data_IF_035011413351
#
_entry.id   IF_035011413351
#
_cell.length_a   1.000
_cell.length_b   1.000
_cell.length_c   1.000
_cell.angle_alpha   90.00
_cell.angle_beta   90.00
_cell.angle_gamma   90.00
#
_symmetry.space_group_name_H-M   'P 1'
#
loop_
_entity.id
_entity.type
_entity.pdbx_description
1 polymer ?
#
# COMPACT_ATOMS: atom_id res chain seq x y z
N UNK A 1 -25.10 2.21 38.92
CA UNK A 1 -24.58 3.47 37.61
C UNK A 1 -25.06 2.66 36.54
N UNK A 2 -27.05 3.79 37.02
CA UNK A 2 -27.84 3.84 35.73
C UNK A 2 -27.08 4.19 34.31
N UNK A 3 -26.71 3.34 33.61
CA UNK A 3 -26.68 4.02 32.24
C UNK A 3 -28.00 4.57 31.72
N UNK A 4 -28.27 5.97 31.63
CA UNK A 4 -29.12 6.41 30.75
C UNK A 4 -28.78 6.17 29.13
N UNK A 5 -29.18 4.90 28.86
CA UNK A 5 -29.30 5.21 27.83
C UNK A 5 -30.39 5.99 26.95
N UNK A 6 -28.86 6.88 25.80
CA UNK A 6 -29.36 7.98 25.04
C UNK A 6 -30.22 6.83 23.94
N UNK A 7 -31.09 8.05 23.30
CA UNK A 7 -31.94 7.80 22.13
C UNK A 7 -30.96 7.54 20.98
N UNK A 8 -30.30 6.55 20.71
CA UNK A 8 -29.69 6.20 19.58
C UNK A 8 -29.90 5.95 18.55
N UNK A 9 -31.24 5.40 18.70
CA UNK A 9 -31.89 4.61 17.78
C UNK A 9 -33.15 5.76 17.10
N UNK A 10 -32.86 6.73 16.70
CA UNK A 10 -33.93 7.87 16.10
C UNK A 10 -33.13 8.32 14.78
N UNK A 11 -33.94 8.51 14.27
CA UNK A 11 -33.65 9.32 12.45
C UNK A 11 -33.76 11.03 12.83
N UNK A 12 -33.16 11.71 12.12
CA UNK A 12 -32.75 12.87 11.43
C UNK A 12 -34.34 13.85 12.18
N UNK A 13 -35.31 13.57 12.30
CA UNK A 13 -36.33 14.03 12.43
C UNK A 13 -36.99 13.98 13.79
N UNK A 14 -36.07 12.76 14.65
CA UNK A 14 -36.52 12.43 15.78
C UNK A 14 -37.13 11.15 16.10
N UNK A 15 -37.52 10.70 14.46
CA UNK A 15 -38.53 9.37 14.69
C UNK A 15 -37.75 7.94 15.15
N UNK A 16 -38.90 7.05 15.79
CA UNK A 16 -38.12 6.01 16.20
C UNK A 16 -37.47 5.13 15.07
N UNK A 17 -36.42 4.56 14.55
CA UNK A 17 -35.71 3.69 13.32
C UNK A 17 -36.67 2.56 13.67
N UNK A 18 -36.82 1.68 12.46
CA UNK A 18 -37.69 0.69 12.46
C UNK A 18 -36.73 -0.51 12.42
N UNK A 19 -37.41 -1.18 13.25
CA UNK A 19 -36.40 -2.41 13.29
C UNK A 19 -37.03 -4.13 12.34
N UNK A 20 -36.57 -5.34 11.73
CA UNK A 20 -37.34 -6.38 11.94
C UNK A 20 -36.38 -7.36 12.18
N UNK A 21 -36.52 -8.07 13.32
CA UNK A 21 -36.04 -9.35 14.31
C UNK A 21 -36.62 -10.32 13.13
N UNK A 22 -34.96 -11.32 12.82
CA UNK A 22 -34.66 -12.76 12.06
C UNK A 22 -35.93 -13.24 13.74
N UNK A 23 -36.83 -14.30 12.79
CA UNK A 23 -37.86 -14.98 14.17
C UNK A 23 -36.90 -16.20 14.81
N UNK A 24 -35.61 -16.87 13.67
CA UNK A 24 -35.71 -18.17 14.32
C UNK A 24 -34.10 -17.95 14.97
N UNK A 25 -33.95 -16.45 15.77
CA UNK A 25 -32.99 -16.25 16.48
C UNK A 25 -33.04 -17.18 18.02
N UNK A 26 -32.30 -16.82 18.47
CA UNK A 26 -32.56 -17.56 20.10
C UNK A 26 -33.45 -16.73 21.05
N UNK A 27 -33.91 -17.84 21.98
CA UNK A 27 -35.18 -16.74 22.24
C UNK A 27 -34.26 -15.77 23.45
N UNK A 28 -33.22 -15.99 23.88
CA UNK A 28 -32.82 -14.86 24.86
C UNK A 28 -32.08 -13.67 24.37
N UNK A 29 -31.54 -14.19 22.76
CA UNK A 29 -31.25 -12.92 21.73
C UNK A 29 -32.67 -12.36 21.64
N UNK A 30 -33.37 -12.68 21.42
CA UNK A 30 -34.75 -12.01 21.01
C UNK A 30 -34.99 -11.04 22.24
N UNK A 31 -35.43 -11.77 23.14
CA UNK A 31 -35.76 -10.92 24.31
C UNK A 31 -34.65 -9.74 24.77
N UNK A 32 -33.53 -10.19 24.37
CA UNK A 32 -32.34 -9.19 25.02
C UNK A 32 -32.63 -7.64 23.77
N UNK A 33 -32.91 -7.85 22.43
CA UNK A 33 -33.03 -7.16 21.33
C UNK A 33 -34.41 -6.43 21.61
N UNK A 34 -35.46 -7.36 22.05
CA UNK A 34 -36.95 -6.42 22.49
C UNK A 34 -36.77 -5.67 23.39
N UNK A 35 -35.92 -5.71 24.23
CA UNK A 35 -35.92 -5.19 25.64
C UNK A 35 -34.90 -3.55 25.07
N UNK A 36 -33.58 -3.90 24.14
CA UNK A 36 -32.82 -2.50 23.98
C UNK A 36 -32.96 -2.02 22.82
N UNK A 37 -33.47 -2.65 21.90
CA UNK A 37 -33.96 -1.49 21.18
C UNK A 37 -35.31 -0.57 21.38
N UNK A 38 -36.23 -0.51 22.01
CA UNK A 38 -37.06 0.80 22.30
C UNK A 38 -36.41 1.37 23.22
N UNK A 39 -35.85 0.76 24.48
CA UNK A 39 -34.65 1.56 25.54
C UNK A 39 -33.65 2.61 24.97
N UNK A 40 -33.06 2.19 23.57
CA UNK A 40 -32.72 3.20 22.97
C UNK A 40 -33.30 3.96 22.10
N UNK A 41 -34.22 4.09 21.66
CA UNK A 41 -35.33 5.11 21.08
C UNK A 41 -36.10 4.17 19.74
N UNK A 42 -35.73 3.18 19.72
CA UNK A 42 -35.73 2.28 17.73
C UNK A 42 -37.25 1.71 18.01
N UNK A 43 -37.99 1.24 16.96
CA UNK A 43 -39.29 0.74 17.15
C UNK A 43 -38.88 -0.82 16.63
N UNK A 44 -39.34 -1.95 17.11
CA UNK A 44 -39.31 -3.52 16.65
C UNK A 44 -40.68 -3.67 15.60
N UNK A 45 -40.72 -4.10 14.62
CA UNK A 45 -42.13 -4.04 13.32
C UNK A 45 -42.09 -5.84 13.11
N UNK A 46 -43.18 -6.01 13.13
CA UNK A 46 -43.36 -7.72 12.79
C UNK A 46 -43.47 -7.81 11.52
N UNK A 47 -43.09 -7.25 10.70
CA UNK A 47 -43.16 -7.06 9.06
C UNK A 47 -41.75 -6.48 8.77
N UNK A 48 -41.29 -7.01 7.56
CA UNK A 48 -39.78 -6.38 7.37
C UNK A 48 -40.19 -5.00 6.76
N UNK A 49 -39.12 -3.54 7.32
CA UNK A 49 -39.52 -2.58 7.06
C UNK A 49 -39.29 -1.98 5.66
N UNK A 50 -39.86 -0.63 5.17
CA UNK A 50 -39.45 -0.40 3.69
C UNK A 50 -38.54 0.41 3.75
N UNK A 51 -37.69 0.91 5.03
CA UNK A 51 -36.64 1.39 5.34
C UNK A 51 -36.45 1.11 7.02
N UNK A 52 -35.30 1.10 7.68
CA UNK A 52 -34.57 0.82 8.40
C UNK A 52 -33.45 -0.83 8.42
N UNK A 53 -33.81 -1.71 9.93
CA UNK A 53 -32.74 -2.69 9.95
C UNK A 53 -33.35 -3.69 9.93
N UNK A 54 -32.53 -5.06 9.24
CA UNK A 54 -33.41 -5.86 9.49
C UNK A 54 -32.15 -6.87 10.33
N UNK A 55 -32.57 -7.42 11.47
CA UNK A 55 -31.48 -7.72 12.77
C UNK A 55 -31.59 -9.41 12.04
N UNK A 56 -30.00 -10.55 11.70
CA UNK A 56 -30.49 -11.27 11.33
C UNK A 56 -29.09 -12.34 11.86
N UNK A 57 -28.86 -13.49 11.86
CA UNK A 57 -27.85 -14.34 11.81
C UNK A 57 -26.87 -14.69 10.80
N UNK A 58 -25.86 -14.14 11.02
CA UNK A 58 -24.61 -14.36 10.34
C UNK A 58 -24.58 -15.74 9.37
N UNK A 59 -25.10 -15.95 8.36
CA UNK A 59 -24.62 -17.48 7.58
C UNK A 59 -25.79 -18.42 7.87
N UNK A 60 -27.11 -17.94 8.22
CA UNK A 60 -28.21 -18.69 8.54
C UNK A 60 -28.85 -18.92 7.33
N UNK A 61 -29.97 -19.91 6.92
CA UNK A 61 -30.46 -20.38 6.12
C UNK A 61 -31.59 -19.19 5.81
N UNK A 62 -32.05 -18.82 7.26
CA UNK A 62 -33.27 -17.63 7.37
C UNK A 62 -32.48 -16.34 6.67
N UNK A 63 -31.70 -15.94 7.57
CA UNK A 63 -30.59 -14.73 6.21
C UNK A 63 -30.83 -14.64 5.21
N UNK A 64 -30.34 -16.28 4.62
CA UNK A 64 -29.84 -16.30 3.09
C UNK A 64 -31.34 -15.61 2.60
N UNK A 65 -32.75 -16.72 3.25
CA UNK A 65 -33.54 -16.13 2.73
C UNK A 65 -34.28 -14.70 2.50
N UNK A 66 -34.41 -14.51 3.67
CA UNK A 66 -34.34 -12.76 3.96
C UNK A 66 -33.71 -12.01 2.92
N UNK A 67 -32.43 -11.67 2.59
CA UNK A 67 -31.81 -11.58 1.60
C UNK A 67 -31.86 -11.70 0.46
N UNK A 68 -32.98 -12.74 -0.29
CA UNK A 68 -33.08 -13.22 -1.80
C UNK A 68 -34.88 -12.58 -1.76
N UNK A 69 -35.41 -12.76 -0.85
CA UNK A 69 -36.74 -11.74 -0.66
C UNK A 69 -36.88 -9.99 -0.32
N UNK A 70 -35.70 -9.54 0.12
CA UNK A 70 -35.90 -8.30 0.39
C UNK A 70 -34.73 -7.13 0.12
N UNK A 71 -33.78 -8.51 -0.55
CA UNK A 71 -32.22 -7.09 -0.93
C UNK A 71 -32.92 -6.83 -2.20
N UNK A 72 -33.03 -5.39 -2.54
CA UNK A 72 -32.99 -4.34 -3.28
C UNK A 72 -32.58 -3.04 -3.39
N UNK A 73 -31.95 -2.98 -4.63
CA UNK A 73 -31.30 -1.63 -5.00
C UNK A 73 -32.37 -0.30 -5.05
N UNK A 74 -33.81 -0.79 -4.77
CA UNK A 74 -34.79 0.42 -5.26
C UNK A 74 -35.19 0.35 -4.16
N UNK A 75 -34.27 0.23 -2.62
CA UNK A 75 -34.80 0.52 -0.99
C UNK A 75 -33.53 0.16 -0.64
N UNK A 76 -32.69 1.56 -1.18
CA UNK A 76 -31.30 2.34 -0.58
C UNK A 76 -31.54 2.30 1.13
N UNK A 77 -32.63 2.59 1.49
CA UNK A 77 -33.17 2.60 3.30
C UNK A 77 -33.16 1.59 3.97
N UNK A 78 -32.42 0.32 3.58
CA UNK A 78 -32.83 -0.79 4.38
C UNK A 78 -31.70 -1.54 4.40
N UNK A 79 -31.13 -2.05 5.61
CA UNK A 79 -29.67 -2.45 5.76
C UNK A 79 -30.04 -4.20 6.60
N UNK A 80 -29.17 -4.79 6.83
CA UNK A 80 -28.99 -6.01 7.23
C UNK A 80 -27.87 -5.59 7.91
N UNK A 81 -28.29 -6.31 9.50
CA UNK A 81 -27.14 -6.38 10.75
C UNK A 81 -27.37 -7.25 11.70
N UNK A 82 -26.28 -7.93 11.50
CA UNK A 82 -26.23 -9.20 12.50
C UNK A 82 -26.43 -8.61 14.10
N UNK A 83 -27.69 -9.44 14.59
CA UNK A 83 -27.55 -9.47 16.03
C UNK A 83 -27.09 -8.73 16.75
N UNK A 84 -25.63 -9.22 17.20
CA UNK A 84 -24.49 -8.28 17.58
C UNK A 84 -24.45 -6.73 17.26
N UNK A 85 -24.71 -6.19 16.44
CA UNK A 85 -24.98 -5.13 16.03
C UNK A 85 -25.28 -3.98 16.92
N UNK A 86 -26.83 -3.84 17.48
CA UNK A 86 -27.58 -3.51 18.21
C UNK A 86 -26.51 -2.75 19.66
N UNK A 87 -25.70 -4.33 19.97
CA UNK A 87 -24.89 -3.74 21.49
C UNK A 87 -23.88 -3.03 20.91
N UNK A 88 -23.25 -3.13 19.71
CA UNK A 88 -21.92 -1.96 19.46
C UNK A 88 -22.53 -0.94 19.18
N UNK A 89 -23.68 -0.36 18.60
CA UNK A 89 -24.40 0.75 18.77
C UNK A 89 -24.22 1.35 20.14
N UNK A 90 -24.94 0.20 21.45
CA UNK A 90 -24.78 0.71 22.62
C UNK A 90 -23.34 0.89 23.04
N UNK A 91 -22.73 0.11 22.76
CA UNK A 91 -20.89 0.25 23.10
C UNK A 91 -20.63 1.80 22.68
N UNK A 92 -20.73 1.99 21.14
CA UNK A 92 -20.56 3.38 20.45
C UNK A 92 -21.18 4.47 20.63
N UNK A 93 -22.38 4.40 21.55
CA UNK A 93 -23.02 5.59 21.67
C UNK A 93 -23.13 6.28 20.87
N UNK A 94 -23.79 5.72 19.49
CA UNK A 94 -23.93 6.22 18.06
C UNK A 94 -25.21 4.94 17.69
N UNK A 95 -25.58 5.14 16.66
CA UNK A 95 -25.92 4.60 15.24
C UNK A 95 -25.09 4.44 13.86
N UNK A 96 -24.38 3.39 14.36
CA UNK A 96 -23.50 3.65 13.46
C UNK A 96 -24.05 3.11 11.81
N UNK A 97 -23.22 3.54 11.03
CA UNK A 97 -23.38 4.04 9.21
C UNK A 97 -23.04 2.32 8.88
N UNK A 98 -24.10 2.07 7.83
CA UNK A 98 -23.70 1.20 7.08
C UNK A 98 -22.53 1.49 5.68
N UNK A 99 -21.69 1.82 5.92
CA UNK A 99 -20.65 2.43 5.02
C UNK A 99 -20.36 1.53 3.85
N UNK A 100 -20.15 0.40 4.47
CA UNK A 100 -19.09 -0.92 2.98
C UNK A 100 -20.00 -1.81 2.61
N UNK A 101 -21.71 -0.45 2.34
CA UNK A 101 -22.69 -1.14 1.16
C UNK A 101 -22.55 -0.60 -0.52
N UNK A 102 -22.62 -1.58 -1.02
CA UNK A 102 -22.52 -1.02 -2.52
C UNK A 102 -23.77 -1.93 -3.22
N UNK A 103 -24.74 -0.33 -3.48
CA UNK A 103 -26.05 -0.99 -4.08
C UNK A 103 -26.71 -1.83 -3.65
N UNK A 104 -26.87 -1.47 -2.06
CA UNK A 104 -27.37 -2.71 -1.11
C UNK A 104 -26.86 -3.94 -1.10
N UNK A 105 -25.99 -4.38 -1.79
CA UNK A 105 -25.15 -5.28 -1.02
C UNK A 105 -23.65 -4.91 -0.27
N UNK A 106 -23.64 -5.71 0.59
CA UNK A 106 -22.09 -5.90 1.26
C UNK A 106 -20.77 -5.92 0.15
N UNK A 107 -20.07 -4.82 0.46
CA UNK A 107 -18.82 -5.15 0.07
C UNK A 107 -17.87 -6.30 0.47
N UNK A 108 -17.19 -6.83 -1.00
CA UNK A 108 -16.88 -7.99 -0.15
C UNK A 108 -15.17 -7.76 -0.16
N UNK A 109 -14.96 -7.85 1.61
CA UNK A 109 -13.04 -7.52 1.97
C UNK A 109 -12.59 -8.47 1.95
N UNK A 110 -11.28 -8.69 1.85
CA UNK A 110 -10.17 -9.43 2.29
C UNK A 110 -9.08 -8.80 2.96
N UNK A 111 -9.55 -9.56 4.62
CA UNK A 111 -8.16 -9.33 5.42
C UNK A 111 -6.64 -10.17 5.04
N UNK A 112 -5.49 -9.38 4.60
CA UNK A 112 -4.55 -10.49 4.20
C UNK A 112 -3.63 -11.12 5.37
N UNK A 113 -3.20 -11.86 5.21
CA UNK A 113 -2.49 -12.60 6.62
C UNK A 113 -1.33 -11.56 6.84
N UNK A 114 -0.66 -10.44 6.20
CA UNK A 114 0.22 -9.66 6.75
C UNK A 114 0.24 -8.73 7.78
N UNK A 115 -1.49 -8.65 8.07
CA UNK A 115 -2.20 -8.07 9.25
C UNK A 115 -2.30 -9.49 10.49
N UNK A 116 -0.12 -9.11 10.78
CA UNK A 116 -0.02 -10.26 11.68
C UNK A 116 -0.79 -10.55 12.92
N UNK A 117 -1.38 -9.94 13.70
CA UNK A 117 -2.21 -10.25 14.86
C UNK A 117 -3.55 -10.52 14.75
N UNK A 118 -4.18 -11.40 15.15
CA UNK A 118 -5.06 -12.47 14.91
C UNK A 118 -5.96 -11.44 15.62
N UNK A 119 -5.57 -10.66 16.93
CA UNK A 119 -7.18 -10.22 17.62
C UNK A 119 -7.33 -8.58 16.54
N UNK A 120 -6.08 -8.51 16.22
CA UNK A 120 -6.41 -6.81 15.25
C UNK A 120 -7.03 -7.89 13.76
N UNK A 121 -7.44 -8.80 13.71
CA UNK A 121 -7.99 -9.45 12.26
C UNK A 121 -9.32 -9.44 12.84
N UNK A 122 -9.46 -10.30 13.93
CA UNK A 122 -10.69 -10.21 14.81
C UNK A 122 -11.70 -9.22 15.18
N UNK A 123 -10.97 -8.14 15.34
CA UNK A 123 -11.43 -6.75 15.41
C UNK A 123 -11.94 -6.02 14.32
N UNK A 124 -11.06 -6.17 13.21
CA UNK A 124 -11.15 -5.23 11.98
C UNK A 124 -12.09 -6.02 10.89
N UNK A 125 -12.19 -7.35 11.01
CA UNK A 125 -13.35 -8.57 10.74
C UNK A 125 -15.07 -7.72 11.07
N UNK A 126 -14.60 -7.95 12.99
CA UNK A 126 -15.75 -7.16 13.79
C UNK A 126 -16.48 -5.79 13.35
N UNK A 127 -15.49 -4.98 13.14
CA UNK A 127 -16.04 -3.39 12.45
C UNK A 127 -16.53 -3.48 11.18
N UNK A 128 -15.94 -4.47 10.32
CA UNK A 128 -16.38 -4.37 9.01
C UNK A 128 -17.76 -4.71 8.65
N UNK A 129 -18.20 -5.98 9.22
CA UNK A 129 -19.52 -6.42 9.24
C UNK A 129 -20.58 -5.46 10.21
N UNK A 130 -20.15 -4.87 11.35
CA UNK A 130 -20.79 -3.93 11.76
C UNK A 130 -20.80 -2.31 11.29
N UNK A 131 -20.66 -2.35 10.19
CA UNK A 131 -20.04 -0.97 9.42
C UNK A 131 -20.97 -1.45 7.63
N UNK A 132 -21.28 -3.03 7.71
CA UNK A 132 -22.40 -3.10 6.60
C UNK A 132 -21.23 -4.18 5.83
N UNK A 133 -20.31 -4.00 5.83
CA UNK A 133 -19.18 -5.26 4.73
C UNK A 133 -18.85 -6.85 4.87
N UNK A 134 -18.95 -7.50 4.16
CA UNK A 134 -18.48 -8.52 4.36
C UNK A 134 -16.53 -9.21 4.00
N UNK A 135 -16.37 -9.13 5.29
CA UNK A 135 -14.69 -9.85 5.56
C UNK A 135 -14.40 -10.99 4.77
N UNK A 136 -15.52 -11.69 5.12
CA UNK A 136 -14.93 -13.36 4.80
C UNK A 136 -14.71 -13.79 3.52
N UNK A 137 -14.38 -12.77 2.29
CA UNK A 137 -14.11 -12.91 0.39
C UNK A 137 -13.09 -13.54 0.81
N UNK A 138 -12.59 -14.13 -0.31
CA UNK A 138 -11.19 -14.44 -0.65
C UNK A 138 -10.60 -13.68 -1.33
N UNK A 139 -9.34 -13.76 -1.25
CA UNK A 139 -8.34 -12.36 -2.65
C UNK A 139 -8.98 -12.42 -3.78
N UNK A 140 -9.31 -13.60 -4.33
CA UNK A 140 -9.81 -13.92 -5.86
C UNK A 140 -11.43 -12.75 -5.92
N UNK A 141 -12.36 -13.40 -5.09
CA UNK A 141 -13.76 -12.34 -4.98
C UNK A 141 -13.55 -11.33 -4.83
N UNK A 142 -12.89 -10.56 -3.33
CA UNK A 142 -12.67 -9.47 -3.13
C UNK A 142 -12.91 -8.17 -3.71
N UNK A 143 -13.66 -7.09 -3.34
CA UNK A 143 -13.35 -6.16 -4.00
C UNK A 143 -12.30 -4.66 -3.38
N UNK A 144 -12.25 -5.30 -2.06
CA UNK A 144 -11.15 -4.50 -1.16
C UNK A 144 -10.64 -5.72 -0.62
N UNK A 145 -8.99 -5.29 -0.83
CA UNK A 145 -8.22 -6.44 0.12
C UNK A 145 -7.19 -5.37 0.94
N UNK A 146 -7.39 -5.54 2.37
CA UNK A 146 -6.46 -4.89 3.39
C UNK A 146 -5.60 -5.42 3.93
N UNK A 147 -4.52 -4.90 3.73
CA UNK A 147 -2.90 -5.39 3.87
C UNK A 147 -2.31 -4.50 5.06
N UNK A 148 -1.31 -4.89 5.56
CA UNK A 148 -0.47 -4.05 6.55
C UNK A 148 0.79 -3.29 5.93
N UNK A 149 0.40 -2.08 5.82
CA UNK A 149 1.21 -0.85 5.22
C UNK A 149 2.69 -0.94 5.33
N UNK A 150 3.03 -1.47 6.68
CA UNK A 150 4.21 -1.34 7.25
C UNK A 150 5.76 -2.69 6.35
N UNK A 151 4.71 -3.63 5.47
CA UNK A 151 5.53 -4.64 5.05
C UNK A 151 5.92 -4.69 3.29
N UNK A 152 6.37 -4.58 2.59
CA UNK A 152 6.44 -4.93 1.71
C UNK A 152 5.93 -5.64 0.73
N UNK A 153 5.38 -6.89 1.19
CA UNK A 153 3.58 -6.71 1.01
C UNK A 153 2.73 -6.46 0.17
N UNK A 154 2.75 -4.92 1.18
CA UNK A 154 1.80 -4.19 1.04
C UNK A 154 1.60 -3.73 -0.56
N UNK A 155 3.26 -3.12 -0.87
CA UNK A 155 3.83 -2.16 -2.00
C UNK A 155 3.77 -3.42 -3.15
N UNK A 156 3.96 -4.27 -3.15
CA UNK A 156 3.90 -5.99 -4.22
C UNK A 156 2.07 -6.20 -4.33
N UNK A 157 1.28 -5.79 -3.72
CA UNK A 157 0.05 -5.94 -3.53
C UNK A 157 -0.56 -5.33 -4.42
N UNK A 158 -0.28 -4.29 -3.89
CA UNK A 158 -0.94 -2.79 -4.93
C UNK A 158 -0.37 -2.74 -6.70
N UNK A 159 0.99 -2.76 -6.66
CA UNK A 159 1.43 -3.53 -8.17
C UNK A 159 0.48 -4.59 -8.93
N UNK A 160 0.21 -5.84 -7.93
CA UNK A 160 -0.47 -6.87 -8.56
C UNK A 160 -1.68 -6.75 -9.33
N UNK A 161 -2.13 -6.18 -8.41
CA UNK A 161 -3.99 -5.06 -8.33
C UNK A 161 -3.91 -4.19 -9.59
N UNK A 162 -2.82 -3.21 -9.76
CA UNK A 162 -2.44 -2.27 -10.73
C UNK A 162 -2.72 -2.89 -12.26
N UNK A 163 -4.12 -2.41 -12.61
CA UNK A 163 -4.42 -2.99 -14.08
C UNK A 163 -5.92 -3.79 -13.53
N UNK A 164 -6.27 -3.81 -12.53
CA UNK A 164 -7.67 -4.62 -11.88
C UNK A 164 -8.98 -2.95 -11.46
N UNK A 165 -9.66 -2.97 -12.58
CA UNK A 165 -10.57 -1.74 -12.18
C UNK A 165 -11.72 -1.87 -11.29
N UNK A 166 -12.01 -3.11 -10.92
CA UNK A 166 -13.20 -3.70 -10.00
C UNK A 166 -12.08 -3.98 -8.51
N UNK A 167 -10.97 -4.12 -8.18
CA UNK A 167 -10.23 -4.88 -7.13
C UNK A 167 -9.18 -3.33 -6.43
N UNK A 168 -9.31 -3.42 -5.06
CA UNK A 168 -8.55 -2.17 -4.56
C UNK A 168 -7.64 -2.94 -3.12
N UNK A 169 -6.40 -2.11 -3.50
CA UNK A 169 -5.33 -2.69 -2.42
C UNK A 169 -5.20 -1.46 -1.23
N UNK A 170 -5.88 -1.46 0.15
CA UNK A 170 -6.02 -0.76 1.20
C UNK A 170 -5.06 -0.85 2.39
N UNK A 171 -4.69 -0.03 3.15
CA UNK A 171 -4.62 -0.48 4.52
C UNK A 171 -5.31 -0.67 5.86
N UNK A 172 -5.11 -1.31 6.31
CA UNK A 172 -5.95 -1.85 7.58
C UNK A 172 -6.58 -0.74 8.22
N UNK A 173 -6.25 -0.13 8.31
CA UNK A 173 -6.22 1.32 9.49
C UNK A 173 -7.29 2.12 8.17
N UNK A 174 -7.65 1.91 6.66
CA UNK A 174 -8.39 2.58 6.25
C UNK A 174 -9.98 2.27 6.65
N UNK A 175 -9.87 1.27 7.28
CA UNK A 175 -11.43 0.85 7.72
C UNK A 175 -11.91 1.78 8.51
N UNK A 176 -10.98 2.00 9.96
CA UNK A 176 -11.24 2.66 10.97
C UNK A 176 -11.27 3.83 10.41
N UNK A 177 -10.89 4.67 9.83
CA UNK A 177 -10.84 5.99 8.72
C UNK A 177 -12.26 6.19 8.21
N UNK A 178 -12.77 5.07 7.23
CA UNK A 178 -13.78 5.33 6.39
C UNK A 178 -14.81 5.50 7.78
N UNK A 179 -14.84 4.72 8.78
CA UNK A 179 -15.63 4.64 10.06
C UNK A 179 -15.94 5.87 10.77
N UNK A 180 -14.40 6.44 11.30
CA UNK A 180 -14.59 7.74 11.86
C UNK A 180 -15.53 8.58 11.08
N UNK A 181 -15.19 8.79 9.67
CA UNK A 181 -15.85 10.15 8.58
C UNK A 181 -16.94 9.60 8.63
N UNK A 182 -17.54 8.50 8.96
CA UNK A 182 -18.93 8.14 7.86
C UNK A 182 -19.15 7.97 7.05
N UNK A 183 -17.72 8.04 6.17
CA UNK A 183 -18.15 8.12 4.42
C UNK A 183 -17.06 6.86 3.72
N UNK A 184 -17.29 6.18 2.76
CA UNK A 184 -16.85 5.36 1.79
C UNK A 184 -15.70 6.26 0.75
N UNK A 185 -14.21 6.21 1.00
CA UNK A 185 -13.46 7.06 0.44
C UNK A 185 -12.09 6.38 0.46
N UNK A 186 -11.91 6.15 -0.41
CA UNK A 186 -11.02 5.53 -0.96
C UNK A 186 -9.03 6.03 -0.78
N UNK A 187 -8.20 5.40 -0.86
CA UNK A 187 -6.84 6.28 -1.03
C UNK A 187 -6.69 6.74 -2.53
N UNK A 188 -6.22 7.91 -2.71
CA UNK A 188 -6.11 8.83 -4.19
C UNK A 188 -4.47 7.65 -4.59
N UNK A 189 -5.10 7.94 -6.23
CA UNK A 189 -3.69 6.92 -7.22
C UNK A 189 -3.20 8.33 -6.97
N UNK A 190 -1.56 8.11 -6.39
CA UNK A 190 -0.79 9.12 -6.47
C UNK A 190 -0.02 9.16 -8.21
N UNK A 191 -0.28 9.80 -8.75
CA UNK A 191 0.15 9.84 -10.49
C UNK A 191 1.36 10.42 -10.09
N UNK A 192 2.09 9.34 -10.89
CA UNK A 192 3.62 9.85 -10.81
C UNK A 192 4.10 10.38 -12.14
N UNK A 193 4.55 11.36 -12.14
CA UNK A 193 4.86 11.64 -13.74
C UNK A 193 5.80 10.96 -14.30
N UNK A 194 5.29 10.14 -15.51
CA UNK A 194 6.36 8.96 -16.06
C UNK A 194 7.55 9.55 -16.28
N UNK A 195 8.30 8.76 -15.70
CA UNK A 195 10.07 9.47 -15.64
C UNK A 195 10.70 9.99 -17.73
N UNK A 196 11.02 10.65 -18.01
CA UNK A 196 11.47 11.10 -19.13
C UNK A 196 11.68 12.46 -19.21
N UNK A 197 12.55 13.36 -19.98
CA UNK A 197 12.61 14.28 -20.39
C UNK A 197 11.67 15.19 -20.61
N UNK A 198 11.04 16.06 -20.92
CA UNK A 198 10.40 16.53 -20.63
C UNK A 198 10.48 17.71 -22.41
N UNK A 199 9.31 17.12 -23.09
CA UNK A 199 9.49 17.71 -24.89
C UNK A 199 10.11 18.99 -24.79
N UNK A 200 11.39 19.04 -25.73
CA UNK A 200 11.51 20.91 -25.59
C UNK A 200 12.90 21.32 -24.46
N UNK A 201 12.91 20.08 -23.24
CA UNK A 201 14.25 20.42 -22.90
C UNK A 201 15.72 19.90 -23.48
N UNK A 202 16.06 20.66 -23.74
CA UNK A 202 17.89 21.26 -24.82
C UNK A 202 18.69 20.19 -23.75
N UNK A 203 19.13 19.40 -24.41
CA UNK A 203 20.39 18.76 -24.06
C UNK A 203 21.67 19.58 -23.45
N UNK A 204 22.01 19.97 -21.90
CA UNK A 204 22.87 19.98 -21.80
C UNK A 204 24.24 19.20 -22.41
N UNK A 205 24.78 20.12 -23.33
CA UNK A 205 26.12 19.36 -24.04
C UNK A 205 27.22 19.38 -22.78
N UNK A 206 28.25 18.35 -22.90
CA UNK A 206 29.32 18.47 -21.88
C UNK A 206 30.04 18.96 -22.45
N UNK A 207 30.86 20.04 -21.56
CA UNK A 207 32.20 21.06 -21.82
C UNK A 207 33.35 20.52 -21.43
N UNK A 208 34.37 21.41 -21.84
CA UNK A 208 35.50 20.14 -21.78
C UNK A 208 36.15 20.86 -20.15
N UNK A 209 35.51 21.48 -19.24
CA UNK A 209 35.99 21.51 -17.90
C UNK A 209 35.22 19.86 -17.46
N UNK A 210 34.14 20.05 -17.84
CA UNK A 210 33.23 18.62 -17.50
C UNK A 210 34.03 17.13 -17.72
N UNK A 211 34.72 17.30 -18.60
CA UNK A 211 35.19 16.35 -19.16
C UNK A 211 36.63 15.84 -18.19
N UNK A 212 37.15 17.14 -18.14
CA UNK A 212 38.61 17.19 -17.14
C UNK A 212 38.31 16.83 -15.53
N UNK A 213 36.94 17.29 -14.55
CA UNK A 213 36.48 16.84 -13.65
C UNK A 213 36.54 14.92 -13.31
N UNK A 214 35.55 15.05 -14.73
CA UNK A 214 35.41 13.45 -15.48
C UNK A 214 36.87 12.97 -15.04
N UNK A 215 37.39 13.34 -15.79
CA UNK A 215 39.26 12.74 -15.63
C UNK A 215 39.67 12.60 -14.74
N UNK A 216 39.39 13.60 -13.76
CA UNK A 216 40.34 13.40 -11.96
C UNK A 216 39.71 12.88 -11.39
N UNK A 217 38.23 12.34 -11.42
CA UNK A 217 37.56 11.29 -10.85
C UNK A 217 37.89 9.99 -10.92
N UNK A 218 37.91 9.80 -12.05
CA UNK A 218 38.47 8.42 -12.78
C UNK A 218 39.55 8.16 -12.03
N UNK A 219 40.93 9.08 -12.58
CA UNK A 219 42.27 8.93 -11.82
C UNK A 219 42.15 8.64 -10.53
N UNK A 220 41.38 9.38 -9.33
CA UNK A 220 41.39 9.18 -8.13
C UNK A 220 40.74 7.54 -7.99
N UNK A 221 39.42 7.67 -8.38
CA UNK A 221 39.16 6.27 -7.57
C UNK A 221 39.73 4.81 -8.81
N UNK A 222 39.96 4.48 -10.13
CA UNK A 222 41.00 3.83 -10.64
C UNK A 222 41.88 4.67 -11.88
N UNK A 223 43.07 4.74 -11.13
CA UNK A 223 44.04 5.16 -12.03
C UNK A 223 44.68 4.64 -12.73
N UNK A 224 44.75 3.23 -12.70
CA UNK A 224 45.49 2.43 -13.61
C UNK A 224 44.10 1.75 -14.83
N UNK A 225 44.33 1.71 -15.97
CA UNK A 225 43.29 1.04 -17.00
C UNK A 225 43.40 -0.45 -16.80
N UNK A 226 44.45 -1.06 -16.98
CA UNK A 226 44.57 -2.18 -16.40
C UNK A 226 43.91 -3.04 -15.50
N UNK A 227 43.18 -2.21 -14.34
CA UNK A 227 42.75 -2.93 -13.44
C UNK A 227 41.30 -2.64 -13.85
N UNK A 228 41.02 -2.32 -14.49
CA UNK A 228 39.44 -2.54 -15.23
C UNK A 228 38.51 -1.78 -14.53
N UNK A 229 37.06 -1.50 -14.74
CA UNK A 229 36.29 -1.27 -14.19
C UNK A 229 35.75 0.89 -14.25
N UNK A 230 36.62 1.15 -15.09
CA UNK A 230 36.55 2.98 -15.72
C UNK A 230 34.95 2.56 -16.65
N UNK A 231 34.20 1.59 -16.88
CA UNK A 231 33.07 1.53 -17.06
C UNK A 231 31.88 0.91 -16.66
N UNK A 232 32.38 0.52 -15.32
CA UNK A 232 31.04 0.19 -14.26
C UNK A 232 30.38 0.78 -13.79
N UNK A 233 28.73 0.40 -13.75
CA UNK A 233 27.78 1.75 -12.90
C UNK A 233 28.21 2.39 -11.70
N UNK A 234 28.69 1.42 -10.55
CA UNK A 234 28.92 2.00 -9.41
C UNK A 234 30.38 2.84 -9.15
N UNK A 235 30.95 3.17 -10.29
CA UNK A 235 31.63 4.37 -10.13
C UNK A 235 31.33 5.72 -10.50
N UNK A 236 30.33 5.55 -11.26
CA UNK A 236 29.74 6.97 -11.86
C UNK A 236 28.22 7.33 -10.66
N UNK A 237 27.35 5.99 -9.93
CA UNK A 237 26.31 6.05 -9.29
C UNK A 237 27.70 6.89 -7.78
N UNK A 238 28.27 6.96 -7.29
CA UNK A 238 29.09 7.26 -6.71
C UNK A 238 29.72 8.61 -7.12
N UNK A 239 30.01 9.00 -8.26
CA UNK A 239 30.05 10.24 -8.39
C UNK A 239 29.00 11.31 -8.32
N UNK A 240 27.54 10.66 -8.55
CA UNK A 240 26.50 11.41 -8.05
C UNK A 240 26.46 11.33 -6.91
N UNK A 241 26.80 10.24 -6.40
CA UNK A 241 26.51 10.86 -4.36
C UNK A 241 27.36 11.68 -4.08
N UNK A 242 28.39 12.11 -4.71
CA UNK A 242 29.04 13.22 -4.20
C UNK A 242 28.75 15.06 -4.88
N UNK A 243 27.62 14.79 -5.06
CA UNK A 243 26.82 16.19 -5.47
C UNK A 243 26.21 16.92 -4.38
N UNK A 244 26.29 16.33 -3.49
CA UNK A 244 26.18 17.54 -1.87
C UNK A 244 27.37 18.26 -1.31
N UNK A 245 28.66 17.75 -1.77
CA UNK A 245 29.73 18.12 -1.69
C UNK A 245 30.21 19.41 -2.61
N UNK A 246 30.37 20.98 -2.11
CA UNK A 246 30.55 21.77 -2.72
C UNK A 246 31.68 21.83 -3.74
N UNK A 247 32.80 21.13 -4.51
CA UNK A 247 33.47 21.17 -5.03
C UNK A 247 32.78 19.90 -6.48
N UNK A 248 31.55 19.27 -5.92
CA UNK A 248 31.11 18.41 -7.22
C UNK A 248 29.96 19.04 -7.70
N UNK A 249 29.47 20.33 -7.33
CA UNK A 249 28.58 20.80 -8.03
C UNK A 249 27.85 20.94 -9.57
N UNK A 250 29.30 20.38 -9.95
CA UNK A 250 29.34 20.41 -11.42
C UNK A 250 28.51 19.11 -11.71
N UNK A 251 28.67 17.66 -11.47
CA UNK A 251 28.40 16.60 -11.47
C UNK A 251 27.10 16.36 -11.59
N UNK A 252 25.76 17.72 -10.98
CA UNK A 252 24.38 17.44 -11.36
C UNK A 252 23.96 17.67 -12.38
N UNK A 253 25.04 18.47 -13.49
CA UNK A 253 24.76 19.00 -14.97
C UNK A 253 23.97 17.69 -15.93
N UNK A 254 24.80 16.38 -15.48
CA UNK A 254 24.23 15.23 -16.13
C UNK A 254 24.53 13.94 -14.99
N UNK A 255 23.09 13.15 -15.69
CA UNK A 255 22.80 11.87 -14.91
C UNK A 255 24.18 11.11 -14.84
N UNK A 256 24.50 10.19 -14.07
CA UNK A 256 25.05 8.83 -13.87
C UNK A 256 25.57 8.05 -15.12
N UNK A 257 24.23 7.82 -15.98
CA UNK A 257 24.32 7.03 -17.26
C UNK A 257 25.09 8.20 -18.41
N UNK A 258 25.14 9.14 -18.31
CA UNK A 258 25.52 9.90 -19.38
C UNK A 258 26.89 10.35 -19.31
N UNK A 259 27.30 10.41 -18.01
CA UNK A 259 28.83 10.35 -17.40
C UNK A 259 29.49 9.04 -17.78
N UNK A 260 28.98 8.11 -17.95
CA UNK A 260 29.25 6.76 -18.01
C UNK A 260 29.72 6.94 -19.76
N UNK A 261 28.44 6.92 -20.23
CA UNK A 261 28.53 6.91 -21.54
C UNK A 261 29.56 7.61 -22.48
N UNK A 262 30.05 9.11 -21.79
CA UNK A 262 30.39 10.10 -22.30
C UNK A 262 32.28 9.48 -22.38
N UNK A 263 32.43 8.96 -21.07
CA UNK A 263 33.68 8.42 -21.32
C UNK A 263 33.94 6.93 -21.99
N UNK A 264 32.77 6.04 -22.15
CA UNK A 264 32.87 5.31 -22.94
C UNK A 264 32.89 5.45 -24.39
N UNK A 265 32.18 6.74 -24.63
CA UNK A 265 32.50 6.80 -26.23
C UNK A 265 33.62 7.65 -26.75
N UNK A 266 34.01 8.28 -25.88
CA UNK A 266 35.13 9.65 -25.91
C UNK A 266 36.45 8.31 -24.78
N UNK A 267 36.66 7.20 -24.44
CA UNK A 267 38.24 6.50 -24.12
C UNK A 267 39.39 7.00 -24.30
N UNK A 268 38.94 7.09 -25.86
CA UNK A 268 40.26 7.31 -26.72
C UNK A 268 41.25 8.13 -26.50
N UNK A 269 40.27 9.72 -26.49
CA UNK A 269 41.07 10.73 -25.76
C UNK A 269 41.26 11.44 -24.25
N UNK A 270 40.23 10.66 -23.63
CA UNK A 270 40.20 10.92 -22.15
C UNK A 270 41.18 10.16 -20.92
N UNK A 271 41.45 8.68 -21.95
CA UNK A 271 42.73 7.95 -20.95
C UNK A 271 43.72 8.49 -20.63
N UNK A 272 44.67 9.70 -22.13
CA UNK A 272 46.05 10.09 -21.95
C UNK A 272 46.00 11.12 -21.09
N UNK A 273 44.34 12.13 -21.02
CA UNK A 273 44.47 12.97 -20.23
C UNK A 273 44.12 12.18 -18.54
N UNK A 274 43.55 11.28 -18.61
CA UNK A 274 43.87 10.63 -16.74
C UNK A 274 45.09 10.09 -16.94
N UNK A 275 45.76 9.54 -17.83
CA UNK A 275 46.95 9.09 -17.30
C UNK A 275 48.33 10.18 -17.01
N UNK A 276 47.94 11.34 -17.47
CA UNK A 276 48.82 12.60 -16.99
C UNK A 276 48.74 13.18 -15.56
N UNK A 277 46.94 12.95 -15.66
CA UNK A 277 46.90 13.30 -14.11
C UNK A 277 47.30 12.73 -13.29
N UNK A 278 47.01 10.90 -13.34
CA UNK A 278 47.61 10.08 -12.41
C UNK A 278 49.24 9.85 -12.28
N UNK A 279 50.16 10.32 -13.25
CA UNK A 279 51.16 10.53 -13.33
C UNK A 279 51.46 11.94 -12.64
N UNK A 280 51.54 12.94 -12.62
CA UNK A 280 51.38 14.46 -11.60
C UNK A 280 50.89 13.56 -10.16
N UNK A 281 49.57 13.07 -10.14
CA UNK A 281 49.28 12.77 -8.45
C UNK A 281 50.08 11.27 -7.54
N UNK A 282 51.39 10.85 -8.46
CA UNK A 282 52.01 9.94 -7.53
C UNK A 282 51.06 8.85 -6.98
N UNK A 283 49.95 8.61 -6.84
CA UNK A 283 49.00 8.02 -6.31
C UNK A 283 49.91 6.05 -6.40
N UNK A 284 49.99 5.67 -4.94
CA UNK A 284 50.19 4.18 -5.24
C UNK A 284 49.59 3.50 -6.04
N UNK A 285 49.33 2.57 -5.94
CA UNK A 285 48.35 1.21 -6.60
C UNK A 285 47.69 0.79 -5.03
N UNK A 286 45.92 0.82 -4.71
CA UNK A 286 45.84 0.27 -3.34
C UNK A 286 45.97 1.70 -2.22
N UNK A 287 46.22 2.42 -2.86
CA UNK A 287 46.12 4.15 -2.06
C UNK A 287 44.49 3.60 -1.03
N UNK A 288 44.69 4.81 -0.04
CA UNK A 288 43.68 5.50 0.32
C UNK A 288 42.41 6.28 -0.49
N UNK A 289 41.53 5.80 -0.35
CA UNK A 289 40.65 6.84 -0.98
C UNK A 289 40.73 5.81 -2.66
N UNK A 290 40.95 4.82 -3.54
CA UNK A 290 41.07 4.03 -4.58
C UNK A 290 39.76 3.01 -4.34
N UNK A 291 39.21 2.70 -5.58
CA UNK A 291 38.04 1.85 -5.47
C UNK A 291 38.63 0.72 -5.35
N UNK A 292 38.52 -0.04 -4.24
CA UNK A 292 38.95 -1.44 -4.00
C UNK A 292 38.67 -2.51 -4.83
N UNK A 293 38.71 -2.57 -5.89
CA UNK A 293 38.02 -3.94 -6.55
C UNK A 293 39.55 -3.55 -7.80
N UNK A 294 40.27 -4.85 -7.49
CA UNK A 294 41.04 -4.61 -8.99
C UNK A 294 41.35 -5.99 -9.94
N UNK A 295 41.07 -6.00 -10.92
CA UNK A 295 41.24 -7.50 -11.91
C UNK A 295 42.38 -7.98 -11.43
N UNK A 296 42.90 -9.01 -10.77
CA UNK A 296 43.90 -9.90 -10.43
C UNK A 296 43.93 -10.37 -11.85
N UNK A 297 44.88 -10.88 -12.67
CA UNK A 297 44.66 -12.08 -13.49
C UNK A 297 44.77 -13.36 -12.91
N UNK A 298 43.36 -14.00 -13.18
CA UNK A 298 43.66 -15.17 -12.80
C UNK A 298 44.47 -16.25 -12.58
N UNK A 299 45.70 -16.34 -11.52
CA UNK A 299 46.57 -16.91 -11.03
C UNK A 299 46.57 -18.69 -11.75
N UNK A 300 47.13 -19.22 -13.17
CA UNK A 300 46.52 -20.21 -14.20
C UNK A 300 47.00 -21.24 -13.26
N UNK A 301 45.87 -22.01 -12.49
CA UNK A 301 46.24 -22.98 -12.02
C UNK A 301 44.51 -24.09 -12.61
N UNK A 302 44.72 -25.18 -13.44
CA UNK A 302 44.33 -25.82 -13.71
C UNK A 302 43.22 -26.43 -12.74
N UNK A 303 41.64 -26.33 -12.98
CA UNK A 303 41.09 -26.88 -12.06
C UNK A 303 41.11 -28.81 -11.89
N UNK A 304 41.55 -29.19 -11.08
CA UNK A 304 41.34 -30.66 -11.72
C UNK A 304 39.58 -30.98 -11.80
N UNK A 305 39.00 -32.01 -12.85
CA UNK A 305 37.80 -32.10 -12.82
C UNK A 305 37.44 -33.09 -12.21
N UNK A 306 36.98 -32.83 -10.96
CA UNK A 306 35.82 -33.57 -9.87
C UNK A 306 34.93 -35.08 -11.01
N UNK A 307 34.98 -35.81 -11.10
CA UNK A 307 34.82 -37.34 -11.16
C UNK A 307 33.29 -37.19 -10.55
N UNK A 308 32.22 -37.71 -10.71
CA UNK A 308 31.15 -37.86 -10.73
C UNK A 308 31.18 -39.30 -9.84
N UNK A 309 31.17 -39.88 -8.43
CA UNK A 309 30.56 -41.28 -8.04
C UNK A 309 29.01 -40.72 -7.78
#
# INVERSE_FOLDING_TARGET
MLIVLQAIFTDDEGFPVKFFLQKDLDCHVLTDLRKAIPAMGGRVEPKVPRQGFIVVMPGSDEEARLRLCWQSEDRPGRFFVPYTWVEECAVAGKLLKQIFVSKGVPMKLHIHSSVANVNSRIALSRRIIHSGGNPAATFETADVILADPSTEVFSTLVRSCEGSFDKRVESFTWVKSCIDRGVLEFTPVVYKNPGGRRAGEERTSFTTEDERHLCEWIALKIPYKETGGRTGNKLYQQLIDKAGDPDYTWVTRHTWQSWRERYKKNFARLDPIIADIVSHLNLPMGGQGQYGYVRQKARGGKKPAKRRT
#
